data_IF_761017978615
#
_entry.id   IF_761017978615
#
_cell.length_a   1.000
_cell.length_b   1.000
_cell.length_c   1.000
_cell.angle_alpha   90.00
_cell.angle_beta   90.00
_cell.angle_gamma   90.00
#
_symmetry.space_group_name_H-M   'P 1'
#
loop_
_entity.id
_entity.type
_entity.pdbx_description
1 polymer ?
#
# COMPACT_ATOMS: atom_id res chain seq x y z
N UNK A 1 -19.70 -26.54 -12.63
CA UNK A 1 -18.40 -26.28 -13.05
C UNK A 1 -17.84 -24.41 -12.63
N UNK A 2 -19.02 -23.82 -12.36
CA UNK A 2 -18.94 -22.26 -12.22
C UNK A 2 -17.73 -22.10 -10.77
N UNK A 3 -16.68 -21.33 -11.23
CA UNK A 3 -15.79 -21.14 -9.76
C UNK A 3 -16.76 -19.83 -9.13
N UNK A 4 -17.02 -20.06 -7.72
CA UNK A 4 -17.13 -19.29 -6.71
C UNK A 4 -15.86 -17.93 -6.00
N UNK A 5 -16.07 -16.69 -5.57
CA UNK A 5 -15.16 -16.19 -5.73
C UNK A 5 -15.32 -15.51 -4.04
N UNK A 6 -14.30 -15.08 -3.73
CA UNK A 6 -14.18 -14.75 -2.11
C UNK A 6 -12.98 -13.12 -2.30
N UNK A 7 -13.25 -12.38 -1.84
CA UNK A 7 -11.85 -11.29 -1.98
C UNK A 7 -12.10 -10.75 -0.90
N UNK A 8 -10.38 -9.76 -1.21
CA UNK A 8 -10.52 -8.95 0.31
C UNK A 8 -10.91 -7.98 0.17
N UNK A 9 -11.62 -7.90 1.42
CA UNK A 9 -12.06 -6.47 1.72
C UNK A 9 -11.52 -5.17 0.85
N UNK A 10 -10.37 -4.57 1.36
CA UNK A 10 -9.42 -3.89 0.69
C UNK A 10 -8.06 -4.50 1.35
N UNK A 11 -7.16 -5.09 0.42
CA UNK A 11 -6.31 -6.15 0.86
C UNK A 11 -5.05 -5.29 1.08
N UNK A 12 -4.66 -4.60 0.50
CA UNK A 12 -3.30 -3.64 0.60
C UNK A 12 -3.54 -3.06 2.28
N UNK A 13 -4.80 -2.23 2.39
CA UNK A 13 -4.84 -2.08 3.62
C UNK A 13 -5.00 -2.65 4.76
N UNK A 14 -5.28 -4.14 4.71
CA UNK A 14 -5.75 -5.64 5.36
C UNK A 14 -3.91 -5.93 5.64
N UNK A 15 -2.98 -5.80 4.85
CA UNK A 15 -2.22 -6.08 4.89
C UNK A 15 -1.15 -4.98 6.02
N UNK A 16 -1.54 -3.81 5.53
CA UNK A 16 -0.91 -2.70 6.13
C UNK A 16 -1.42 -2.89 8.09
N UNK A 17 -2.49 -3.06 8.43
CA UNK A 17 -3.52 -3.36 9.62
C UNK A 17 -2.50 -4.18 10.51
N UNK A 18 -2.53 -5.67 9.71
CA UNK A 18 -1.54 -6.55 10.13
C UNK A 18 -0.22 -6.59 10.57
N UNK A 19 0.84 -5.74 9.21
CA UNK A 19 1.65 -5.52 9.74
C UNK A 19 2.27 -4.44 11.22
N UNK A 20 1.41 -3.36 11.20
CA UNK A 20 1.17 -2.17 12.10
C UNK A 20 0.30 -2.49 13.72
N UNK A 21 0.04 -3.84 13.63
CA UNK A 21 -1.23 -4.46 14.41
C UNK A 21 -2.59 -3.42 14.99
N UNK A 22 -2.84 -2.46 13.88
CA UNK A 22 -3.55 -1.59 14.38
C UNK A 22 -4.93 -1.85 14.24
N UNK A 23 -5.42 -1.66 15.62
CA UNK A 23 -6.73 -2.55 16.35
C UNK A 23 -8.40 -1.64 15.25
N UNK A 24 -7.78 -0.58 15.14
CA UNK A 24 -9.09 -0.08 14.57
C UNK A 24 -8.72 -0.03 13.13
N UNK A 25 -7.35 0.24 12.54
CA UNK A 25 -7.64 -0.41 10.78
C UNK A 25 -8.02 -1.78 10.77
N UNK A 26 -7.55 -2.79 11.61
CA UNK A 26 -8.04 -4.21 11.67
C UNK A 26 -9.63 -4.26 11.46
N UNK A 27 -10.09 -3.79 12.32
CA UNK A 27 -11.86 -3.83 12.13
C UNK A 27 -12.48 -3.17 10.67
N UNK A 28 -12.07 -1.88 10.87
CA UNK A 28 -12.16 -1.56 9.51
C UNK A 28 -12.16 -2.52 7.96
N UNK A 29 -11.18 -3.31 7.85
CA UNK A 29 -10.93 -3.67 7.26
C UNK A 29 -11.24 -5.53 7.41
N UNK A 30 -12.03 -5.91 8.20
CA UNK A 30 -12.72 -7.14 8.42
C UNK A 30 -11.54 -8.40 9.06
N UNK A 31 -10.26 -8.02 9.27
CA UNK A 31 -9.10 -8.52 10.31
C UNK A 31 -9.89 -9.12 12.00
N UNK A 32 -10.93 -8.20 12.59
CA UNK A 32 -11.57 -8.72 13.66
C UNK A 32 -12.94 -9.13 13.39
N UNK A 33 -13.35 -10.55 14.08
CA UNK A 33 -14.85 -11.12 14.00
C UNK A 33 -15.77 -9.97 14.02
N UNK A 34 -16.94 -10.33 13.30
CA UNK A 34 -17.91 -9.37 13.12
C UNK A 34 -19.17 -10.17 12.64
N UNK A 35 -20.06 -10.01 13.29
CA UNK A 35 -21.87 -10.19 12.72
C UNK A 35 -22.05 -9.29 11.50
N UNK A 36 -21.16 -8.26 10.97
CA UNK A 36 -21.80 -7.56 10.05
C UNK A 36 -20.80 -7.29 9.01
N UNK A 37 -20.19 -7.09 7.95
CA UNK A 37 -19.61 -7.14 7.14
C UNK A 37 -18.74 -5.11 7.55
N UNK A 38 -17.52 -4.84 7.94
CA UNK A 38 -17.54 -3.64 8.05
C UNK A 38 -17.06 -3.18 6.39
N UNK A 39 -17.12 -1.68 6.15
CA UNK A 39 -17.47 -0.86 4.92
C UNK A 39 -16.53 -0.04 4.63
N UNK A 40 -15.01 0.30 5.01
CA UNK A 40 -14.15 1.19 5.11
C UNK A 40 -14.12 2.14 4.81
N UNK A 41 -14.96 2.14 3.18
CA UNK A 41 -15.43 3.00 2.24
C UNK A 41 -16.36 3.85 2.90
N UNK A 42 -17.23 3.26 3.40
CA UNK A 42 -18.72 4.23 3.59
C UNK A 42 -18.24 5.06 4.58
N UNK A 43 -17.20 3.96 5.90
CA UNK A 43 -17.01 4.15 7.02
C UNK A 43 -16.20 6.29 6.35
N UNK A 44 -15.26 5.87 5.58
CA UNK A 44 -14.37 7.30 5.40
C UNK A 44 -15.13 8.18 4.29
N UNK A 45 -16.18 7.88 3.61
CA UNK A 45 -17.34 8.92 3.01
C UNK A 45 -18.06 9.43 4.15
N UNK A 46 -18.19 8.95 5.76
CA UNK A 46 -18.97 9.87 6.81
C UNK A 46 -17.92 10.27 7.59
N UNK A 47 -16.97 10.39 7.16
CA UNK A 47 -15.54 11.68 7.58
C UNK A 47 -15.52 12.51 6.78
N UNK A 48 -15.73 11.90 5.54
CA UNK A 48 -15.46 13.20 4.28
C UNK A 48 -16.49 13.88 4.35
N UNK A 49 -18.19 13.41 4.33
CA UNK A 49 -19.28 14.54 4.85
C UNK A 49 -19.15 15.22 5.85
N UNK A 50 -18.72 14.61 6.85
CA UNK A 50 -18.98 15.75 8.43
C UNK A 50 -17.70 16.91 8.00
N UNK A 51 -16.76 16.54 7.18
CA UNK A 51 -16.09 17.38 7.08
C UNK A 51 -15.69 19.02 6.08
N UNK A 52 -17.20 18.19 5.30
CA UNK A 52 -17.65 18.88 3.58
C UNK A 52 -18.82 19.48 4.75
N UNK A 53 -19.45 19.39 5.56
CA UNK A 53 -21.06 19.70 6.33
C UNK A 53 -20.19 21.43 6.81
N UNK A 54 -19.12 20.90 8.14
CA UNK A 54 -17.87 22.25 8.35
C UNK A 54 -17.74 23.26 7.39
N UNK A 55 -16.99 22.64 6.16
CA UNK A 55 -16.05 23.61 5.34
C UNK A 55 -17.53 24.10 4.59
N UNK A 56 -18.97 23.69 4.22
CA UNK A 56 -19.79 24.36 4.12
C UNK A 56 -20.70 25.42 4.80
N UNK A 57 -20.64 25.07 5.90
CA UNK A 57 -20.66 26.22 7.26
C UNK A 57 -20.03 27.14 7.39
N UNK A 58 -18.29 27.34 7.54
CA UNK A 58 -17.70 27.67 6.93
C UNK A 58 -17.28 28.93 5.75
N UNK A 59 -18.50 28.79 4.71
CA UNK A 59 -18.99 29.78 3.26
C UNK A 59 -17.84 28.80 2.24
N UNK A 60 -17.12 27.68 2.63
CA UNK A 60 -16.48 27.08 1.02
C UNK A 60 -17.46 26.60 -0.28
N UNK A 61 -17.25 27.32 -0.68
CA UNK A 61 -18.85 27.13 -1.86
C UNK A 61 -18.64 25.73 -2.61
N UNK A 62 -17.65 25.60 -2.95
CA UNK A 62 -17.34 23.95 -3.48
C UNK A 62 -17.63 22.50 -2.70
N UNK A 63 -18.08 22.87 -1.04
CA UNK A 63 -18.36 21.95 0.15
C UNK A 63 -19.80 22.11 0.31
N UNK A 64 -20.58 23.07 -0.46
CA UNK A 64 -22.05 23.23 -0.54
C UNK A 64 -22.43 22.93 -1.78
N UNK A 65 -21.98 22.78 -2.91
CA UNK A 65 -21.63 22.06 -4.27
C UNK A 65 -21.82 20.60 -4.13
N UNK A 66 -20.94 19.91 -3.23
CA UNK A 66 -21.02 18.53 -2.95
C UNK A 66 -22.00 17.91 -1.80
N UNK A 67 -22.77 19.00 -1.45
CA UNK A 67 -24.06 18.13 -0.89
C UNK A 67 -24.62 17.10 -1.51
N UNK A 68 -24.58 16.43 -1.00
CA UNK A 68 -25.60 14.80 -1.38
C UNK A 68 -24.37 14.22 -2.83
N UNK A 69 -23.60 14.45 -3.25
CA UNK A 69 -22.67 13.68 -3.56
C UNK A 69 -21.39 13.16 -3.36
N UNK A 70 -21.11 13.34 -1.98
CA UNK A 70 -20.23 12.57 -1.69
C UNK A 70 -20.70 10.83 -1.48
N UNK A 71 -20.44 10.49 -2.08
CA UNK A 71 -21.07 8.97 -2.19
C UNK A 71 -19.70 7.56 -2.16
N UNK A 72 -20.29 6.42 -1.53
CA UNK A 72 -19.34 5.53 -1.55
C UNK A 72 -18.32 5.17 -3.13
N UNK A 73 -18.93 5.09 -4.21
CA UNK A 73 -18.68 5.06 -5.76
C UNK A 73 -17.90 6.13 -5.80
N UNK A 74 -17.86 7.23 -5.45
CA UNK A 74 -17.00 8.28 -6.22
C UNK A 74 -15.72 8.31 -5.38
N UNK A 75 -15.65 7.96 -3.98
CA UNK A 75 -14.21 7.43 -3.22
C UNK A 75 -13.70 6.19 -3.44
N UNK A 76 -14.38 4.82 -3.46
CA UNK A 76 -13.85 3.49 -3.46
C UNK A 76 -12.84 3.07 -4.59
N UNK A 77 -12.33 3.81 -5.37
CA UNK A 77 -11.40 3.60 -6.58
C UNK A 77 -10.45 4.37 -5.88
N UNK A 78 -10.43 5.15 -5.29
CA UNK A 78 -9.16 6.05 -4.63
C UNK A 78 -8.74 5.89 -3.50
N UNK A 79 -9.83 4.81 -2.50
CA UNK A 79 -9.45 4.70 -1.47
C UNK A 79 -8.20 3.21 -1.34
N UNK A 80 -8.52 2.27 -2.37
CA UNK A 80 -8.48 1.39 -3.15
C UNK A 80 -7.26 1.24 -3.72
N UNK A 81 -6.67 2.55 -4.26
CA UNK A 81 -5.49 2.48 -4.15
C UNK A 81 -4.28 3.24 -4.24
N UNK A 82 -4.97 4.18 -3.31
CA UNK A 82 -3.85 5.08 -2.65
C UNK A 82 -3.24 4.24 -1.87
N UNK A 83 -2.92 3.11 -1.26
CA UNK A 83 -2.57 2.21 -0.91
C UNK A 83 -1.68 1.50 -1.80
N UNK A 84 -1.84 1.54 -3.12
CA UNK A 84 -0.96 1.22 -3.93
C UNK A 84 0.13 2.76 -4.61
N UNK A 85 0.29 3.49 -3.75
CA UNK A 85 1.11 4.34 -4.37
C UNK A 85 0.65 5.49 -5.51
N UNK A 86 -1.05 5.50 -5.25
CA UNK A 86 -1.73 6.80 -5.95
C UNK A 86 -1.20 8.26 -5.75
N UNK A 87 -0.88 8.77 -6.56
CA UNK A 87 -0.19 9.93 -5.97
C UNK A 87 -1.97 11.06 -5.93
N UNK A 88 -1.91 12.04 -5.22
CA UNK A 88 -3.35 13.35 -4.77
C UNK A 88 -3.58 13.34 -6.68
N UNK A 89 -2.49 13.91 -7.29
CA UNK A 89 -3.00 13.94 -9.02
C UNK A 89 -3.74 12.53 -9.54
N UNK A 90 -3.18 11.58 -9.43
CA UNK A 90 -4.04 10.32 -10.00
C UNK A 90 -5.03 9.95 -8.97
N UNK A 91 -5.52 10.33 -7.90
CA UNK A 91 -6.67 10.08 -6.94
C UNK A 91 -7.29 11.27 -7.63
N UNK A 92 -7.11 12.42 -7.50
CA UNK A 92 -8.13 13.40 -8.14
C UNK A 92 -9.06 13.02 -9.54
N UNK A 93 -8.07 12.73 -10.58
CA UNK A 93 -8.37 12.27 -11.68
C UNK A 93 -9.53 10.61 -11.50
N UNK A 94 -9.09 10.46 -10.57
CA UNK A 94 -10.27 8.84 -10.36
C UNK A 94 -11.53 9.60 -9.85
N UNK A 95 -11.63 10.88 -8.85
CA UNK A 95 -12.71 11.20 -8.15
C UNK A 95 -13.47 11.88 -9.14
N UNK A 96 -12.77 12.69 -10.16
CA UNK A 96 -13.39 13.35 -11.26
C UNK A 96 -14.02 12.72 -12.26
N UNK A 97 -13.74 11.17 -12.57
CA UNK A 97 -14.13 10.48 -13.51
C UNK A 97 -15.45 9.93 -12.99
N UNK A 98 -15.41 9.66 -11.48
CA UNK A 98 -16.72 9.34 -10.81
C UNK A 98 -17.86 10.07 -10.75
N UNK A 99 -17.35 11.46 -10.48
CA UNK A 99 -18.25 13.12 -10.64
C UNK A 99 -18.76 13.11 -12.03
N UNK A 100 -18.27 12.91 -12.78
CA UNK A 100 -18.45 13.23 -14.76
C UNK A 100 -19.52 12.12 -14.74
N UNK A 101 -19.33 10.63 -14.35
CA UNK A 101 -20.41 10.00 -14.51
C UNK A 101 -21.70 10.05 -14.00
N UNK A 102 -22.00 10.99 -12.92
CA UNK A 102 -23.29 11.80 -12.26
C UNK A 102 -23.80 12.74 -13.34
N UNK A 103 -25.36 11.98 -13.66
CA UNK A 103 -25.89 13.27 -14.45
C UNK A 103 -26.22 14.95 -13.57
N UNK A 104 -26.63 14.49 -12.53
CA UNK A 104 -26.93 15.55 -11.57
C UNK A 104 -25.96 16.54 -10.98
N UNK A 105 -24.79 16.16 -11.30
CA UNK A 105 -23.67 17.03 -10.84
C UNK A 105 -23.59 17.79 -11.90
N UNK A 106 -23.06 19.46 -11.39
CA UNK A 106 -22.27 20.54 -11.92
C UNK A 106 -21.10 20.07 -12.75
N UNK A 107 -21.37 20.10 -14.17
CA UNK A 107 -19.27 19.69 -15.20
C UNK A 107 -18.95 20.32 -14.94
N UNK A 108 -19.32 22.04 -14.87
CA UNK A 108 -18.13 22.94 -14.67
C UNK A 108 -17.56 22.92 -13.22
N UNK A 109 -17.76 22.27 -12.22
CA UNK A 109 -17.33 22.30 -10.86
C UNK A 109 -16.78 20.71 -10.30
N UNK A 110 -16.66 19.80 -11.69
CA UNK A 110 -16.00 18.48 -11.31
C UNK A 110 -14.41 18.75 -10.87
N UNK A 111 -13.85 20.08 -11.07
CA UNK A 111 -12.14 20.26 -11.25
C UNK A 111 -12.24 20.02 -9.64
N UNK A 112 -12.58 21.42 -9.19
CA UNK A 112 -12.45 21.87 -7.67
C UNK A 112 -13.32 20.48 -6.71
N UNK A 113 -14.49 20.52 -7.58
CA UNK A 113 -14.95 19.87 -6.50
C UNK A 113 -14.17 18.15 -6.36
N UNK A 114 -13.14 17.37 -7.18
CA UNK A 114 -12.35 16.84 -7.20
C UNK A 114 -11.42 17.00 -6.89
N UNK A 115 -10.69 18.19 -6.60
CA UNK A 115 -9.34 18.51 -5.75
C UNK A 115 -10.13 18.69 -3.80
N UNK A 116 -11.23 19.09 -3.93
CA UNK A 116 -11.50 19.14 -2.66
C UNK A 116 -11.92 17.81 -2.24
N UNK A 117 -12.34 17.04 -2.94
CA UNK A 117 -12.55 15.72 -2.34
C UNK A 117 -11.16 14.68 -2.38
N UNK A 118 -10.27 15.10 -2.85
CA UNK A 118 -9.13 14.40 -2.50
C UNK A 118 -8.28 14.47 -1.94
N UNK A 119 -8.56 16.20 -1.05
CA UNK A 119 -7.92 16.47 0.21
C UNK A 119 -8.83 16.36 1.51
N UNK A 120 -9.40 16.00 1.25
CA UNK A 120 -10.16 15.63 2.59
C UNK A 120 -10.37 13.90 2.89
N UNK A 121 -10.25 13.09 1.77
CA UNK A 121 -10.49 11.67 1.67
C UNK A 121 -8.73 11.47 2.03
N UNK A 122 -7.43 12.19 2.03
CA UNK A 122 -6.48 11.79 2.20
C UNK A 122 -6.25 12.68 3.62
N UNK A 123 -6.89 13.58 4.06
CA UNK A 123 -7.17 13.39 5.35
C UNK A 123 -8.07 12.43 6.25
N UNK A 124 -8.48 11.87 5.62
CA UNK A 124 -9.53 10.98 6.39
C UNK A 124 -8.84 9.76 6.82
N UNK A 125 -8.28 9.08 5.94
CA UNK A 125 -7.59 8.26 5.77
C UNK A 125 -6.13 8.20 6.51
N UNK A 126 -5.49 9.66 6.61
CA UNK A 126 -4.55 9.46 7.34
C UNK A 126 -5.32 9.46 8.89
N UNK A 127 -6.31 10.32 9.39
CA UNK A 127 -6.84 10.00 10.64
C UNK A 127 -7.76 8.64 11.23
N UNK A 128 -7.78 7.63 10.19
CA UNK A 128 -8.10 6.45 10.59
C UNK A 128 -6.61 5.33 10.70
N UNK A 129 -5.82 5.69 9.77
CA UNK A 129 -5.19 4.29 9.72
C UNK A 129 -3.33 4.88 10.07
N UNK A 130 -3.22 5.23 11.99
CA UNK A 130 -2.44 5.70 11.65
C UNK A 130 -0.86 5.22 11.84
N UNK A 131 -0.72 3.83 12.15
CA UNK A 131 0.39 3.32 11.97
C UNK A 131 0.62 2.38 10.63
N UNK A 132 -0.34 2.37 9.68
CA UNK A 132 -0.14 2.04 8.39
C UNK A 132 0.47 3.70 7.67
N UNK A 133 0.38 4.51 8.26
CA UNK A 133 1.07 5.78 7.44
C UNK A 133 2.38 6.31 8.40
N UNK A 134 2.59 5.61 9.05
CA UNK A 134 3.80 5.01 10.08
C UNK A 134 4.66 4.30 9.10
N UNK A 135 4.30 3.13 9.11
CA UNK A 135 4.91 2.20 7.86
C UNK A 135 5.36 2.80 6.67
N UNK A 136 4.05 3.16 6.18
CA UNK A 136 4.42 4.54 4.90
C UNK A 136 5.52 5.37 4.46
N UNK A 137 5.59 5.84 5.90
CA UNK A 137 6.40 6.99 6.14
C UNK A 137 7.96 6.46 6.20
N UNK A 138 7.90 5.37 6.97
CA UNK A 138 9.10 4.50 7.07
C UNK A 138 9.97 4.13 5.74
N UNK A 139 9.06 3.36 5.11
CA UNK A 139 9.35 2.81 3.59
C UNK A 139 9.83 3.62 2.81
N UNK A 140 9.25 4.71 2.54
CA UNK A 140 9.37 6.05 1.85
C UNK A 140 10.47 6.98 2.13
N UNK A 141 11.17 6.80 3.29
CA UNK A 141 12.43 7.59 3.90
C UNK A 141 13.61 6.96 3.75
N UNK A 142 13.53 5.26 4.12
CA UNK A 142 14.24 4.11 3.94
C UNK A 142 15.05 4.19 2.20
N UNK A 143 14.06 3.85 1.56
CA UNK A 143 14.07 4.26 -0.31
C UNK A 143 14.74 5.00 -0.53
N UNK A 144 14.24 6.79 -0.10
CA UNK A 144 14.56 8.04 -0.30
C UNK A 144 16.34 7.39 0.03
N UNK A 145 16.67 7.37 1.15
CA UNK A 145 18.11 7.54 1.73
C UNK A 145 18.68 6.47 1.03
N UNK A 146 18.25 5.31 0.91
CA UNK A 146 19.26 3.85 -0.21
C UNK A 146 19.65 4.91 -1.45
N UNK A 147 18.30 5.27 -1.80
CA UNK A 147 19.09 6.16 -3.59
C UNK A 147 19.63 7.22 -3.53
N UNK A 148 19.21 7.78 -2.41
CA UNK A 148 20.02 9.59 -2.55
C UNK A 148 21.29 9.80 -1.94
N UNK A 149 21.62 8.42 -0.97
CA UNK A 149 22.68 8.41 -0.40
C UNK A 149 23.79 7.56 -1.13
N UNK A 150 23.22 6.12 -0.88
CA UNK A 150 23.60 4.81 -1.65
C UNK A 150 24.09 4.81 -2.57
N UNK A 151 23.06 5.88 -3.40
CA UNK A 151 23.36 5.71 -5.42
C UNK A 151 23.14 4.16 -5.57
N UNK A 152 22.01 3.14 -4.68
CA UNK A 152 21.48 1.73 -4.96
C UNK A 152 19.78 2.11 -4.87
N UNK A 153 19.73 0.79 -5.90
CA UNK A 153 18.19 0.62 -5.64
C UNK A 153 17.91 0.16 -5.06
N UNK A 154 16.50 0.08 -4.25
CA UNK A 154 15.66 -0.95 -3.16
C UNK A 154 15.57 -2.38 -3.59
N UNK A 155 16.23 -3.24 -2.72
CA UNK A 155 16.11 -4.08 -2.79
C UNK A 155 15.79 -5.12 -1.58
N UNK A 156 14.64 -6.18 -1.38
CA UNK A 156 14.30 -7.16 -0.17
C UNK A 156 13.88 -8.42 -0.80
N UNK A 157 13.65 -9.09 0.28
CA UNK A 157 13.37 -10.44 -0.17
C UNK A 157 12.13 -10.94 0.55
N UNK A 158 11.51 -11.69 -0.25
CA UNK A 158 10.33 -11.68 0.45
C UNK A 158 9.55 -12.96 1.73
N UNK A 159 9.11 -13.17 2.56
CA UNK A 159 9.04 -14.01 3.37
C UNK A 159 9.03 -15.54 2.77
N UNK A 160 8.98 -15.81 1.58
CA UNK A 160 8.83 -16.62 0.73
C UNK A 160 10.02 -17.23 -0.01
N UNK A 161 11.05 -16.23 0.04
CA UNK A 161 12.69 -16.22 -0.15
C UNK A 161 13.20 -15.80 -1.29
N UNK A 162 11.81 -15.13 -2.07
CA UNK A 162 12.38 -14.17 -3.25
C UNK A 162 12.34 -12.96 -3.44
N UNK A 163 13.57 -13.11 -3.85
CA UNK A 163 14.29 -11.73 -4.27
C UNK A 163 13.51 -10.42 -5.06
N UNK A 164 13.58 -9.69 -4.81
CA UNK A 164 12.81 -8.43 -5.59
C UNK A 164 13.42 -7.16 -5.49
N UNK A 165 13.71 -6.44 -6.93
CA UNK A 165 14.46 -5.85 -7.02
C UNK A 165 13.63 -4.37 -8.01
N UNK A 166 13.77 -3.02 -7.49
CA UNK A 166 13.32 -1.86 -8.28
C UNK A 166 14.30 -1.38 -9.41
N UNK A 167 13.51 -1.53 -10.76
CA UNK A 167 14.38 -1.47 -11.91
C UNK A 167 14.45 -0.09 -12.37
N UNK A 168 14.12 1.06 -11.37
CA UNK A 168 13.61 2.60 -11.28
C UNK A 168 15.46 3.33 -11.75
N UNK A 169 15.38 3.57 -12.61
CA UNK A 169 16.83 4.23 -13.42
C UNK A 169 16.52 5.44 -14.07
N UNK A 170 17.45 6.65 -13.95
CA UNK A 170 17.58 7.49 -14.41
C UNK A 170 17.94 7.44 -16.26
N UNK A 171 16.82 7.66 -17.12
CA UNK A 171 17.37 6.99 -18.85
C UNK A 171 17.94 8.49 -19.07
N UNK A 172 19.18 8.44 -19.56
CA UNK A 172 19.24 9.73 -20.39
C UNK A 172 18.62 9.62 -21.59
N UNK A 173 18.07 10.73 -22.24
CA UNK A 173 17.62 10.49 -23.65
C UNK A 173 19.29 10.80 -24.29
N UNK A 174 19.97 10.14 -24.82
CA UNK A 174 20.90 10.44 -25.97
C UNK A 174 20.08 10.93 -26.82
N UNK A 175 19.83 12.54 -27.26
CA UNK A 175 20.19 12.94 -28.79
C UNK A 175 21.05 12.48 -29.80
N UNK A 176 20.80 11.52 -30.29
CA UNK A 176 22.04 11.27 -31.25
C UNK A 176 21.31 11.60 -32.75
N UNK A 177 21.73 11.89 -33.82
CA UNK A 177 21.43 12.42 -34.69
C UNK A 177 22.26 11.03 -35.40
N UNK A 178 22.43 10.10 -36.32
CA UNK A 178 22.37 9.27 -37.11
C UNK A 178 24.08 8.21 -36.87
N UNK A 179 23.38 6.73 -36.92
CA UNK A 179 24.98 5.76 -37.49
C UNK A 179 25.49 4.80 -36.12
N UNK A 180 25.14 3.49 -36.49
CA UNK A 180 25.74 2.40 -35.75
C UNK A 180 26.79 2.82 -34.87
N UNK A 181 26.60 3.17 -33.32
CA UNK A 181 27.04 2.13 -32.06
C UNK A 181 26.22 1.24 -31.39
N UNK A 182 27.13 0.49 -31.25
CA UNK A 182 26.87 -0.68 -30.49
C UNK A 182 26.26 -0.09 -28.96
N UNK A 183 25.25 -0.85 -28.53
CA UNK A 183 24.34 -0.65 -27.28
C UNK A 183 25.50 -1.10 -25.95
N UNK A 184 26.01 -0.05 -25.44
CA UNK A 184 26.79 -0.20 -23.71
C UNK A 184 25.60 -0.90 -23.28
N UNK A 185 25.29 -2.03 -22.95
CA UNK A 185 25.04 -3.01 -22.72
C UNK A 185 25.62 -2.73 -20.59
N UNK A 186 25.10 -2.14 -19.91
CA UNK A 186 25.21 -2.03 -18.51
C UNK A 186 27.02 -1.32 -17.91
N UNK A 187 26.51 -0.23 -17.65
CA UNK A 187 27.14 0.65 -16.78
C UNK A 187 26.93 1.97 -16.30
N UNK A 188 26.11 1.90 -15.03
CA UNK A 188 25.88 3.38 -14.01
C UNK A 188 24.37 4.17 -14.77
N UNK A 189 23.70 3.85 -14.72
CA UNK A 189 22.18 4.60 -14.99
C UNK A 189 22.32 4.37 -12.99
N UNK A 190 22.31 5.96 -12.77
CA UNK A 190 21.72 6.28 -11.36
C UNK A 190 20.32 6.04 -10.85
N UNK A 191 19.93 5.49 -9.77
CA UNK A 191 18.58 5.09 -9.51
C UNK A 191 17.62 6.58 -9.42
N UNK A 192 16.70 6.04 -9.85
CA UNK A 192 15.80 7.53 -9.71
C UNK A 192 15.17 7.44 -8.52
N UNK A 193 15.38 8.19 -7.64
CA UNK A 193 15.08 8.50 -6.32
C UNK A 193 13.88 9.02 -6.18
N UNK A 194 12.70 9.23 -6.92
CA UNK A 194 11.59 9.78 -7.17
C UNK A 194 10.60 8.70 -7.12
N UNK A 195 11.15 7.93 -8.32
CA UNK A 195 10.10 6.42 -8.42
C UNK A 195 10.77 5.68 -7.70
N UNK A 196 11.85 5.22 -7.32
CA UNK A 196 12.07 4.61 -6.18
C UNK A 196 11.44 4.57 -5.13
N UNK A 197 11.37 5.90 -4.04
CA UNK A 197 10.89 5.42 -2.99
C UNK A 197 9.19 5.98 -2.87
N UNK A 198 8.41 5.82 -3.97
CA UNK A 198 7.38 6.81 -3.91
C UNK A 198 6.64 4.82 -4.13
N UNK A 199 7.51 3.88 -4.84
CA UNK A 199 7.42 2.77 -5.45
C UNK A 199 7.31 1.55 -4.25
N UNK A 200 8.18 1.97 -3.77
CA UNK A 200 8.65 1.01 -2.27
C UNK A 200 7.42 0.69 -1.76
N UNK A 201 7.04 1.53 -0.70
CA UNK A 201 5.47 1.12 -0.03
C UNK A 201 4.56 -0.46 -1.33
N UNK A 202 4.31 0.43 -2.24
CA UNK A 202 3.08 -0.58 -2.93
C UNK A 202 3.81 -1.90 -3.07
N UNK A 203 4.88 -1.86 -4.21
CA UNK A 203 6.04 -3.28 -4.41
C UNK A 203 6.29 -4.16 -3.07
N UNK A 204 6.31 -3.38 -1.91
CA UNK A 204 6.14 -4.53 -0.91
C UNK A 204 5.41 -4.81 -0.26
N UNK A 205 3.95 -4.29 -0.21
CA UNK A 205 2.83 -4.38 0.12
C UNK A 205 2.22 -5.70 -1.30
N UNK A 206 2.26 -5.04 -2.59
CA UNK A 206 2.45 -6.47 -3.28
C UNK A 206 2.41 -7.51 -3.49
N UNK A 207 4.31 -7.44 -2.98
CA UNK A 207 5.04 -8.63 -2.58
C UNK A 207 4.77 -9.44 -1.53
N UNK A 208 3.44 -8.88 -0.32
CA UNK A 208 3.02 -9.93 0.45
C UNK A 208 1.99 -10.29 0.18
N UNK A 209 1.03 -9.63 -0.89
CA UNK A 209 -0.36 -10.05 -1.03
C UNK A 209 0.04 -11.40 -1.88
N UNK A 210 1.00 -10.92 -2.81
CA UNK A 210 1.60 -12.38 -3.40
C UNK A 210 1.95 -13.12 -2.57
N UNK A 211 2.60 -13.33 -1.63
CA UNK A 211 3.47 -13.82 -0.75
C UNK A 211 1.84 -15.02 -0.09
N UNK A 212 1.12 -13.84 0.58
CA UNK A 212 -0.10 -14.99 1.03
C UNK A 212 -1.22 -15.59 0.19
N UNK A 213 -1.56 -15.10 -1.14
CA UNK A 213 -2.03 -15.72 -2.42
C UNK A 213 -1.11 -17.22 -2.57
N UNK A 214 -0.05 -17.09 -2.65
CA UNK A 214 0.67 -18.52 -3.39
C UNK A 214 0.94 -19.51 -1.93
N UNK A 215 1.03 -18.76 -0.54
CA UNK A 215 0.93 -19.92 0.49
C UNK A 215 -0.44 -20.43 0.57
N UNK A 216 -1.41 -19.47 0.44
CA UNK A 216 -2.76 -19.94 0.03
C UNK A 216 -2.99 -21.09 -1.42
N UNK A 217 -2.27 -20.91 -2.49
CA UNK A 217 -2.62 -21.77 -3.16
C UNK A 217 -1.94 -22.77 -3.30
N UNK A 218 -0.65 -23.25 -2.46
CA UNK A 218 0.44 -24.35 -1.94
C UNK A 218 -0.83 -25.18 -1.07
N UNK A 219 -1.57 -24.33 0.29
CA UNK A 219 -2.05 -25.45 1.23
C UNK A 219 -3.48 -26.02 0.49
N UNK A 220 -4.27 -25.18 -0.53
CA UNK A 220 -4.98 -25.40 -1.11
C UNK A 220 -5.27 -26.90 -1.92
N UNK A 221 -3.78 -26.56 -2.83
CA UNK A 221 -3.22 -27.94 -3.44
C UNK A 221 -2.87 -29.33 -2.54
N UNK A 222 -2.17 -28.97 -1.94
CA UNK A 222 -2.52 -29.94 -0.89
C UNK A 222 -3.80 -30.46 -0.03
N UNK A 223 -4.29 -29.66 -0.05
CA UNK A 223 -6.25 -29.77 0.91
C UNK A 223 -6.86 -30.67 -0.33
N UNK A 224 -6.65 -31.26 -1.63
CA UNK A 224 -7.17 -31.48 -3.17
C UNK A 224 -7.84 -30.44 -3.70
N UNK A 225 -8.14 -29.12 -3.03
CA UNK A 225 -8.90 -28.36 -3.63
C UNK A 225 -7.96 -27.23 -4.88
N UNK A 226 -9.19 -27.10 -6.13
CA UNK A 226 -9.04 -26.34 -7.30
C UNK A 226 -8.85 -24.98 -6.41
N UNK A 227 -8.12 -24.21 -6.65
CA UNK A 227 -7.79 -22.74 -6.36
C UNK A 227 -7.09 -22.16 -7.64
N UNK A 228 -7.53 -20.91 -8.16
CA UNK A 228 -7.22 -20.08 -9.12
C UNK A 228 -7.56 -18.64 -8.38
N UNK A 229 -6.42 -17.53 -8.29
CA UNK A 229 -6.43 -16.43 -8.15
C UNK A 229 -6.45 -15.44 -8.88
N UNK A 230 -7.05 -14.35 -9.13
CA UNK A 230 -6.72 -12.90 -9.92
C UNK A 230 -6.26 -11.66 -8.42
N UNK A 231 -5.52 -11.99 -8.08
CA UNK A 231 -4.43 -10.89 -6.98
C UNK A 231 -5.33 -11.33 -6.24
N UNK A 232 -6.43 -10.68 -5.41
CA UNK A 232 -6.95 -10.55 -3.92
C UNK A 232 -8.35 -11.49 -4.04
N UNK A 233 -8.64 -11.70 -5.18
CA UNK A 233 -9.73 -12.31 -5.34
C UNK A 233 -9.38 -13.96 -5.62
N UNK A 234 -9.51 -14.68 -4.73
CA UNK A 234 -9.41 -16.16 -4.87
C UNK A 234 -10.58 -16.92 -4.99
N UNK A 235 -10.87 -17.59 -5.46
CA UNK A 235 -11.53 -18.88 -6.63
C UNK A 235 -11.17 -20.23 -6.52
N UNK A 236 -12.66 -20.79 -6.34
CA UNK A 236 -12.26 -21.81 -5.83
C UNK A 236 -14.25 -23.04 -6.31
N UNK A 237 -14.36 -24.13 -6.62
CA UNK A 237 -15.66 -24.68 -6.63
C UNK A 237 -16.38 -24.40 -5.01
N UNK A 238 -17.90 -24.17 -5.28
CA UNK A 238 -18.89 -23.86 -4.47
C UNK A 238 -18.95 -24.96 -3.51
N UNK A 239 -18.60 -26.12 -3.32
CA UNK A 239 -18.33 -27.11 -2.39
C UNK A 239 -17.07 -27.12 -1.48
N UNK A 240 -16.06 -26.10 -2.03
CA UNK A 240 -14.58 -26.02 -0.85
C UNK A 240 -14.55 -24.62 -0.50
N UNK A 241 -15.38 -23.54 -0.58
CA UNK A 241 -15.48 -22.31 -0.51
C UNK A 241 -15.22 -22.10 0.83
N UNK A 242 -15.30 -23.28 1.74
CA UNK A 242 -15.14 -22.87 3.11
C UNK A 242 -13.73 -23.39 3.92
N UNK A 243 -13.19 -24.21 3.31
CA UNK A 243 -11.88 -25.24 3.11
C UNK A 243 -10.74 -24.02 2.57
N UNK A 244 -11.40 -23.31 1.77
CA UNK A 244 -10.19 -22.16 0.79
C UNK A 244 -10.75 -20.98 1.45
N UNK A 245 -11.25 -20.42 2.81
CA UNK A 245 -11.56 -19.49 3.30
C UNK A 245 -11.09 -19.83 4.93
N UNK A 246 -10.66 -21.17 5.36
CA UNK A 246 -10.36 -21.57 6.32
C UNK A 246 -8.11 -21.41 5.99
N UNK A 247 -7.60 -21.63 4.91
CA UNK A 247 -6.87 -22.02 4.60
C UNK A 247 -6.23 -20.34 4.15
N UNK A 248 -6.82 -19.75 3.91
CA UNK A 248 -7.02 -18.34 3.45
C UNK A 248 -6.11 -17.88 4.40
N UNK A 249 -7.40 -17.60 5.42
CA UNK A 249 -6.88 -16.99 7.35
C UNK A 249 -6.01 -17.70 8.22
N UNK A 250 -6.10 -18.98 7.82
CA UNK A 250 -4.67 -19.77 8.36
C UNK A 250 -3.12 -19.65 7.53
N UNK A 251 -3.20 -18.77 6.58
CA UNK A 251 -1.99 -18.47 5.73
C UNK A 251 -1.57 -16.74 5.94
N UNK A 252 -2.66 -16.10 6.58
CA UNK A 252 -2.66 -15.01 6.15
C UNK A 252 -2.02 -14.77 7.78
N UNK A 253 -2.28 -15.50 9.07
CA UNK A 253 -2.01 -15.16 10.14
C UNK A 253 -0.53 -16.02 10.70
N UNK A 254 -0.52 -17.12 9.34
CA UNK A 254 0.80 -17.85 9.66
C UNK A 254 1.98 -16.39 9.13
N UNK A 255 1.97 -15.77 7.54
CA UNK A 255 2.35 -14.83 7.40
C UNK A 255 3.14 -13.77 8.20
N UNK A 256 1.91 -13.35 8.75
CA UNK A 256 2.01 -12.10 9.48
C UNK A 256 2.65 -12.51 10.97
N UNK A 257 2.77 -13.79 11.17
CA UNK A 257 3.01 -13.73 12.89
C UNK A 257 4.74 -13.84 12.33
N UNK A 258 5.33 -13.84 11.32
CA UNK A 258 6.54 -14.00 11.33
C UNK A 258 6.92 -12.14 11.28
N UNK A 259 7.95 -11.57 11.86
CA UNK A 259 9.08 -10.46 12.27
C UNK A 259 9.00 -9.83 11.04
N UNK A 260 8.28 -9.54 9.89
CA UNK A 260 8.68 -9.07 8.36
C UNK A 260 9.35 -7.60 8.78
N UNK A 261 8.83 -6.62 9.52
CA UNK A 261 9.69 -5.73 9.39
C UNK A 261 10.53 -5.35 10.09
N UNK A 262 10.72 -6.31 11.00
CA UNK A 262 12.09 -6.54 11.49
C UNK A 262 12.88 -7.61 10.72
N UNK A 263 12.78 -8.18 10.18
CA UNK A 263 13.86 -9.43 9.16
C UNK A 263 14.17 -7.90 8.06
N UNK A 264 13.13 -7.24 7.51
CA UNK A 264 13.44 -6.34 6.51
C UNK A 264 14.11 -5.21 6.80
N UNK A 265 14.07 -5.03 8.26
CA UNK A 265 15.06 -3.87 8.54
C UNK A 265 16.44 -4.24 8.71
N UNK A 266 16.78 -5.75 9.45
CA UNK A 266 17.88 -6.54 9.45
C UNK A 266 18.51 -6.43 8.02
N UNK A 267 17.70 -6.80 6.65
CA UNK A 267 18.24 -6.92 5.37
C UNK A 267 18.89 -5.95 4.88
N UNK A 268 17.95 -4.70 5.32
CA UNK A 268 18.49 -3.07 4.78
C UNK A 268 19.64 -3.01 5.47
N UNK A 269 19.63 -3.19 6.91
CA UNK A 269 20.86 -2.44 7.42
C UNK A 269 22.02 -3.46 7.26
N UNK A 270 22.07 -4.90 6.68
CA UNK A 270 23.32 -5.67 6.11
C UNK A 270 23.49 -5.23 5.15
N UNK A 271 22.62 -5.06 4.46
CA UNK A 271 23.24 -4.56 2.75
C UNK A 271 23.23 -2.94 2.33
N UNK A 272 22.82 -2.30 2.85
CA UNK A 272 22.94 -0.82 2.95
C UNK A 272 23.53 -0.06 4.23
N UNK A 273 23.79 -0.43 4.94
CA UNK A 273 24.45 0.71 6.23
C UNK A 273 25.85 0.67 5.85
N UNK A 274 26.38 2.20 6.12
CA UNK A 274 27.52 1.96 6.21
C UNK A 274 28.28 1.71 7.56
N UNK A 275 29.93 1.35 7.61
CA UNK A 275 30.50 1.03 8.89
C UNK A 275 31.34 2.04 8.83
N UNK A 276 31.76 1.82 10.27
CA UNK A 276 32.80 3.00 10.48
C UNK A 276 33.81 3.49 9.63
N UNK A 277 34.30 2.29 9.12
CA UNK A 277 35.38 2.79 7.97
C UNK A 277 34.90 3.62 6.90
N UNK A 278 33.42 3.77 6.69
CA UNK A 278 32.96 4.37 5.86
C UNK A 278 32.53 6.15 5.95
N UNK A 279 33.13 6.17 7.38
CA UNK A 279 33.00 7.84 7.49
C UNK A 279 34.20 8.36 7.49
N UNK A 280 34.31 9.72 7.20
CA UNK A 280 35.42 10.15 6.98
C UNK A 280 35.89 11.04 8.55
N UNK A 281 34.89 10.97 9.20
CA UNK A 281 35.03 11.69 10.56
C UNK A 281 34.66 12.86 10.56
N UNK A 282 35.25 14.05 9.72
CA UNK A 282 35.53 15.52 9.46
C UNK A 282 33.94 16.13 9.69
N UNK A 283 32.81 15.57 10.41
CA UNK A 283 31.40 16.17 10.58
C UNK A 283 31.08 16.56 9.39
N UNK A 284 31.00 15.96 8.04
CA UNK A 284 30.17 16.31 6.69
C UNK A 284 29.08 16.40 6.39
N UNK A 285 28.35 16.69 6.01
CA UNK A 285 26.92 16.65 5.63
C UNK A 285 27.08 15.36 4.96
N UNK A 286 27.46 14.90 4.49
CA UNK A 286 27.71 13.15 3.71
C UNK A 286 27.59 12.23 4.55
N UNK A 287 28.76 12.53 5.59
CA UNK A 287 28.80 11.63 6.85
C UNK A 287 27.40 11.97 7.75
N UNK A 288 26.95 12.98 8.13
CA UNK A 288 25.68 12.85 8.75
C UNK A 288 24.49 12.47 8.06
N UNK A 289 24.51 12.42 6.40
CA UNK A 289 23.23 11.39 5.90
C UNK A 289 23.63 10.05 5.76
N UNK A 290 24.71 9.39 5.68
CA UNK A 290 25.18 8.40 5.94
C UNK A 290 24.40 8.12 7.31
N UNK A 291 24.95 8.79 8.54
CA UNK A 291 24.35 8.34 10.07
C UNK A 291 22.87 7.91 9.83
N UNK A 292 22.28 9.21 9.32
CA UNK A 292 21.23 9.07 9.45
C UNK A 292 20.13 8.22 8.88
N UNK A 293 20.90 7.41 7.67
CA UNK A 293 20.36 6.16 7.26
C UNK A 293 20.58 5.01 7.92
N UNK A 294 21.43 4.71 8.02
CA UNK A 294 21.93 3.51 9.31
C UNK A 294 20.62 3.95 10.58
N UNK A 295 20.72 5.24 11.07
CA UNK A 295 19.76 5.71 12.09
C UNK A 295 17.94 5.01 11.58
N UNK A 296 17.33 5.30 10.42
CA UNK A 296 16.12 5.11 9.76
C UNK A 296 15.76 3.77 9.72
N UNK A 297 17.08 3.06 9.11
CA UNK A 297 16.92 1.53 8.65
C UNK A 297 16.47 0.80 9.94
N UNK A 298 16.74 1.16 11.18
CA UNK A 298 16.74 0.23 12.43
C UNK A 298 15.76 0.92 13.20
N UNK A 299 14.89 2.18 12.72
CA UNK A 299 13.63 3.59 13.51
C UNK A 299 12.30 2.20 12.75
N UNK A 300 12.44 1.29 13.35
CA UNK A 300 10.92 0.60 13.53
C UNK A 300 10.07 1.37 13.69
N UNK A 301 8.56 1.54 13.03
CA UNK A 301 7.49 1.89 13.39
C UNK A 301 7.11 1.17 14.42
N UNK A 302 6.24 1.93 15.30
CA UNK A 302 5.80 1.40 16.37
C UNK A 302 4.33 0.61 16.06
N UNK A 303 4.30 -0.91 16.59
CA UNK A 303 3.25 -1.60 16.49
C UNK A 303 2.37 -1.38 17.43
N UNK A 304 0.74 -1.44 17.55
CA UNK A 304 -0.50 -1.51 17.81
C UNK A 304 -0.71 -2.75 18.92
N UNK A 305 -1.50 -3.18 19.29
CA UNK A 305 -2.35 -3.73 20.32
C UNK A 305 -3.06 -5.47 19.69
N UNK A 306 -3.02 -5.38 18.17
CA UNK A 306 -4.12 -6.18 17.50
C UNK A 306 -3.75 -7.52 17.60
N UNK A 307 -4.27 -8.61 18.16
CA UNK A 307 -4.01 -9.71 18.50
C UNK A 307 -4.51 -10.39 16.64
N UNK A 308 -3.31 -10.97 16.48
CA UNK A 308 -3.85 -11.37 14.25
C UNK A 308 -4.30 -12.50 14.49
N UNK A 309 -4.22 -13.58 15.64
CA UNK A 309 -5.25 -14.80 15.58
C UNK A 309 -6.40 -14.35 15.47
N UNK A 310 -7.27 -13.46 15.66
CA UNK A 310 -8.59 -13.00 15.11
C UNK A 310 -9.00 -13.27 14.02
N UNK A 311 -8.05 -13.06 13.27
CA UNK A 311 -8.27 -12.75 11.51
C UNK A 311 -9.21 -14.45 11.19
N UNK A 312 -8.93 -15.47 12.25
CA UNK A 312 -9.02 -17.15 11.79
C UNK A 312 -10.43 -17.15 12.21
N UNK A 313 -11.02 -16.41 12.89
CA UNK A 313 -12.31 -16.01 13.08
C UNK A 313 -13.26 -15.52 12.68
N UNK A 314 -12.57 -14.61 11.62
CA UNK A 314 -13.59 -13.74 11.14
C UNK A 314 -14.04 -13.89 9.71
N UNK A 315 -15.58 -14.03 9.60
CA UNK A 315 -16.49 -14.18 8.52
C UNK A 315 -15.93 -13.78 7.75
N UNK A 316 -15.65 -12.22 7.46
CA UNK A 316 -16.10 -11.38 6.21
C UNK A 316 -14.46 -11.03 5.57
N UNK A 317 -13.29 -11.70 6.31
CA UNK A 317 -12.02 -10.90 6.48
C UNK A 317 -11.84 -11.17 4.40
N UNK A 318 -11.84 -12.43 4.09
CA UNK A 318 -12.11 -12.57 2.61
C UNK A 318 -13.94 -13.71 2.35
N UNK A 319 -14.59 -12.31 1.65
CA UNK A 319 -16.23 -12.82 1.43
C UNK A 319 -16.76 -12.62 -0.05
#
# INVERSE_FOLDING_TARGET
HLPIHQDGSCNGLQHYAALGRDSAGAHSVNLTPSEVPQDVYSTVVALVEKRREKDAENGVEIAKVLEGFVKRKVIKQTIMTTVYGVTRFGARLQIAKQLKDIDDFPKESVWAASSYLTGRTFESLRSMFTSTREIQDWFTECARLISAVGCQHVEWVTPLGLPIVQPYFKYKKLSMPNMYSSYPIDKYERPNVMKQKNAFPPNFIHSLDSSHMMLTSLHCERAGITFVSVHDCYWTHPSTVHIMNKICREQFVALHSEPILEDLSEFLCEKFSYSERDFTGDGSVLDLTKKKLNRVLQQLPKTGSFDIKQVLDSVYFFS
#
